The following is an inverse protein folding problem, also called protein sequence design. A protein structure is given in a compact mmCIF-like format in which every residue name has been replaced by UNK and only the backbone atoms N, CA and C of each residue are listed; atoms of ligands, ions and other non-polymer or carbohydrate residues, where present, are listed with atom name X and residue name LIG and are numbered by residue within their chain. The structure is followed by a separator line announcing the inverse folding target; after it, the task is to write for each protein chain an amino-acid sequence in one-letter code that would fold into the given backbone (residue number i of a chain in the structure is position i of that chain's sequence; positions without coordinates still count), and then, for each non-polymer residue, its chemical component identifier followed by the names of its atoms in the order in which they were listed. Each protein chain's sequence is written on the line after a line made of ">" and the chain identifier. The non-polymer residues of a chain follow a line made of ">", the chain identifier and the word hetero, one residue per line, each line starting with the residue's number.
data_IF_528082180378
#
_entry.id   IF_528082180378
#
_cell.length_a   1.000
_cell.length_b   1.000
_cell.length_c   1.000
_cell.angle_alpha   90.00
_cell.angle_beta   90.00
_cell.angle_gamma   90.00
#
_symmetry.space_group_name_H-M   'P 1'
#
loop_
_entity.id
_entity.type
_entity.pdbx_description
1 polymer ?
#
# COMPACT_ATOMS: atom_id res chain seq x y z
N UNK A 1 -19.23 -12.04 -21.15
CA UNK A 1 -19.54 -13.00 -19.76
C UNK A 1 -18.43 -12.01 -18.88
N UNK A 2 -19.27 -12.17 -17.56
CA UNK A 2 -18.35 -11.23 -16.52
C UNK A 2 -17.03 -12.30 -16.16
N UNK A 3 -16.01 -11.52 -15.29
CA UNK A 3 -15.08 -12.05 -15.04
C UNK A 3 -14.25 -11.59 -13.76
N UNK A 4 -15.05 -12.21 -12.74
CA UNK A 4 -14.66 -11.74 -11.24
C UNK A 4 -13.48 -11.88 -11.04
N UNK A 5 -12.85 -10.91 -10.50
CA UNK A 5 -11.35 -10.91 -9.46
C UNK A 5 -11.44 -10.95 -8.50
N UNK A 6 -11.09 -11.60 -7.77
CA UNK A 6 -10.73 -11.21 -5.97
C UNK A 6 -9.38 -11.40 -5.93
N UNK A 7 -8.53 -10.81 -5.26
CA UNK A 7 -7.33 -11.04 -5.36
C UNK A 7 -6.79 -10.82 -3.60
N UNK A 8 -6.88 -12.14 -2.87
CA UNK A 8 -6.40 -11.58 -1.32
C UNK A 8 -5.29 -11.41 -0.84
N UNK A 9 -4.12 -11.02 -0.42
CA UNK A 9 -2.97 -11.46 0.03
C UNK A 9 -2.77 -11.01 1.78
N UNK A 10 -1.80 -11.52 2.56
CA UNK A 10 -1.29 -11.22 3.77
C UNK A 10 0.14 -10.00 3.50
N UNK A 11 -0.22 -8.95 3.92
CA UNK A 11 1.37 -8.31 4.18
C UNK A 11 1.81 -9.10 5.72
N UNK A 12 3.42 -9.55 5.68
CA UNK A 12 4.28 -10.03 6.27
C UNK A 12 5.79 -9.47 6.38
N UNK A 13 6.02 -9.41 7.63
CA UNK A 13 7.26 -8.68 7.90
C UNK A 13 8.62 -9.59 7.79
N UNK A 14 8.39 -10.83 7.81
CA UNK A 14 9.55 -11.28 7.35
C UNK A 14 9.49 -11.54 6.19
N UNK A 15 8.82 -11.26 5.27
CA UNK A 15 8.94 -11.03 4.11
C UNK A 15 9.55 -9.96 3.40
N UNK A 16 9.77 -8.69 4.34
CA UNK A 16 10.10 -7.63 4.26
C UNK A 16 9.24 -6.99 3.40
N UNK A 17 7.94 -7.06 3.73
CA UNK A 17 7.09 -6.16 3.56
C UNK A 17 6.36 -5.54 4.30
N UNK A 18 5.62 -4.08 4.53
CA UNK A 18 5.51 -3.02 5.28
C UNK A 18 3.97 -2.82 5.13
N UNK A 19 3.27 -2.80 6.14
CA UNK A 19 1.68 -2.13 6.10
C UNK A 19 1.66 -0.89 5.66
N UNK A 20 2.39 -0.14 6.42
CA UNK A 20 2.51 1.56 6.54
C UNK A 20 2.98 1.64 4.60
N UNK A 21 3.84 0.85 4.02
CA UNK A 21 4.36 1.23 2.74
C UNK A 21 3.15 1.17 1.91
N UNK A 22 2.54 -0.09 2.30
CA UNK A 22 1.11 -0.51 1.20
C UNK A 22 0.21 -0.02 1.38
N UNK A 23 -0.28 0.24 2.58
CA UNK A 23 -1.55 1.69 2.57
C UNK A 23 -0.72 2.89 2.00
N UNK A 24 0.22 3.62 2.22
CA UNK A 24 0.87 4.80 1.35
C UNK A 24 1.22 4.45 -0.23
N UNK A 25 1.58 3.14 -0.58
CA UNK A 25 1.00 3.32 -2.15
C UNK A 25 -0.06 2.72 -2.45
N UNK A 26 -1.31 2.89 -1.48
CA UNK A 26 -2.82 2.46 -2.07
C UNK A 26 -3.39 3.51 -2.12
N UNK A 27 -3.21 4.35 -1.29
CA UNK A 27 -3.84 5.51 -0.42
C UNK A 27 -3.09 6.28 -1.55
N UNK A 28 -1.97 6.52 -2.24
CA UNK A 28 -0.97 8.11 -2.44
C UNK A 28 -0.76 8.75 -1.62
N UNK A 29 -0.71 8.48 -0.08
CA UNK A 29 -0.40 9.76 0.98
C UNK A 29 0.71 9.01 1.37
N UNK A 30 1.97 10.44 2.07
CA UNK A 30 2.73 9.94 2.57
C UNK A 30 2.41 9.74 3.92
N UNK A 31 2.78 8.34 4.15
CA UNK A 31 3.09 7.88 5.70
C UNK A 31 4.17 7.81 6.65
N UNK A 32 4.61 8.01 7.70
CA UNK A 32 5.51 7.67 8.48
C UNK A 32 5.39 6.63 8.78
N UNK A 33 6.72 5.83 8.80
CA UNK A 33 7.09 4.31 9.32
C UNK A 33 7.74 4.64 11.08
N UNK A 34 7.06 4.30 11.86
CA UNK A 34 7.48 4.93 12.92
C UNK A 34 8.96 3.64 13.34
N UNK A 35 8.83 2.46 12.95
CA UNK A 35 9.89 1.44 13.37
C UNK A 35 11.23 1.66 12.29
N UNK A 36 10.81 1.84 10.79
CA UNK A 36 11.96 1.71 10.21
C UNK A 36 12.47 3.47 10.27
N UNK A 37 11.59 4.00 10.98
CA UNK A 37 12.45 5.55 11.20
C UNK A 37 12.35 6.32 9.81
N UNK A 38 11.41 6.07 8.86
CA UNK A 38 11.06 6.12 7.29
C UNK A 38 9.74 6.51 6.87
N UNK A 39 9.81 7.91 5.94
CA UNK A 39 8.67 8.28 5.26
C UNK A 39 8.21 7.14 4.33
N UNK A 40 7.41 6.89 3.82
CA UNK A 40 7.17 6.11 3.10
C UNK A 40 5.99 6.91 1.94
N UNK A 41 6.25 7.70 0.92
CA UNK A 41 5.71 7.89 -0.20
C UNK A 41 5.90 7.82 -1.78
N UNK A 42 5.00 7.94 -2.64
CA UNK A 42 4.90 6.70 -3.61
C UNK A 42 4.09 7.90 -4.56
N UNK A 43 4.70 8.88 -5.19
CA UNK A 43 3.92 9.92 -5.98
C UNK A 43 3.82 9.42 -7.31
N UNK A 44 4.33 8.75 -7.99
CA UNK A 44 4.45 8.16 -9.12
C UNK A 44 2.98 7.23 -8.94
N UNK A 45 2.69 6.74 -8.30
CA UNK A 45 0.97 5.89 -8.26
C UNK A 45 0.17 6.98 -8.67
N UNK A 46 -0.35 6.51 -9.82
CA UNK A 46 -1.83 6.92 -10.76
C UNK A 46 -2.96 6.37 -10.55
N UNK A 47 -4.09 6.76 -10.59
CA UNK A 47 -5.35 5.43 -10.63
C UNK A 47 -5.83 5.15 -9.13
N UNK A 48 -5.56 6.51 -8.10
CA UNK A 48 -6.16 5.86 -6.68
C UNK A 48 -7.43 7.07 -7.02
N UNK A 49 -8.72 6.29 -7.25
CA UNK A 49 -10.23 6.72 -7.28
C UNK A 49 -10.44 7.50 -6.27
N UNK A 50 -10.61 6.60 -4.89
CA UNK A 50 -11.12 7.00 -3.79
C UNK A 50 -10.13 5.71 -2.53
N UNK A 51 -10.31 6.47 -1.29
CA UNK A 51 -9.73 6.17 -0.49
C UNK A 51 -10.52 6.96 0.77
N UNK A 52 -11.06 5.59 1.58
CA UNK A 52 -11.58 5.61 2.81
C UNK A 52 -10.64 5.00 3.94
#
# INVERSE_FOLDING_TARGET
>A
MPCPHNEISIVQRSQRQSAVAAAAYQSGEKLFCEYDQQVKHYPEKRGIVHNE
#
